data_IF_176284816213
#
_entry.id   IF_176284816213
#
_cell.length_a   1.000
_cell.length_b   1.000
_cell.length_c   1.000
_cell.angle_alpha   90.00
_cell.angle_beta   90.00
_cell.angle_gamma   90.00
#
_symmetry.space_group_name_H-M   'P 1'
#
loop_
_entity.id
_entity.type
_entity.pdbx_description
1 polymer ?
#
# COMPACT_ATOMS: atom_id res chain seq x y z
N UNK A 1 3.47 -14.03 -29.83
CA UNK A 1 2.45 -14.90 -28.91
C UNK A 1 1.44 -14.04 -29.53
N UNK A 2 0.53 -14.84 -29.17
CA UNK A 2 -1.40 -14.13 -29.73
C UNK A 2 -1.82 -12.82 -28.91
N UNK A 3 -1.89 -11.93 -29.20
CA UNK A 3 -2.00 -10.27 -28.08
C UNK A 3 -3.66 -11.14 -27.75
N UNK A 4 -3.91 -11.11 -26.56
CA UNK A 4 -5.09 -11.45 -25.23
C UNK A 4 -5.71 -9.93 -25.37
N UNK A 5 -5.45 -9.12 -25.79
CA UNK A 5 -6.56 -8.08 -25.92
C UNK A 5 -7.16 -7.87 -27.51
N UNK A 6 -8.32 -7.99 -27.86
CA UNK A 6 -8.99 -7.48 -29.07
C UNK A 6 -9.71 -5.83 -28.83
N UNK A 7 -8.87 -5.50 -29.74
CA UNK A 7 -9.11 -4.13 -30.32
C UNK A 7 -9.90 -3.51 -30.73
N UNK A 8 -11.09 -4.63 -31.40
CA UNK A 8 -12.61 -4.35 -31.13
C UNK A 8 -13.91 -4.32 -30.06
N UNK A 9 -13.04 -4.88 -29.10
CA UNK A 9 -13.76 -5.04 -27.49
C UNK A 9 -13.06 -4.56 -26.80
N UNK A 10 -12.29 -3.31 -26.56
CA UNK A 10 -11.31 -3.08 -25.28
C UNK A 10 -11.98 -3.15 -24.26
N UNK A 11 -13.23 -3.10 -23.82
CA UNK A 11 -13.99 -3.26 -22.43
C UNK A 11 -13.78 -4.40 -22.15
N UNK A 12 -14.66 -5.62 -22.72
CA UNK A 12 -14.49 -6.46 -23.12
C UNK A 12 -13.59 -7.53 -22.31
N UNK A 13 -11.99 -7.03 -23.17
CA UNK A 13 -10.77 -7.56 -23.11
C UNK A 13 -10.14 -6.94 -21.66
N UNK A 14 -10.41 -6.02 -21.24
CA UNK A 14 -9.88 -4.96 -20.42
C UNK A 14 -10.85 -5.93 -19.00
N UNK A 15 -12.21 -6.47 -19.09
CA UNK A 15 -12.31 -6.83 -17.68
C UNK A 15 -12.02 -8.40 -18.01
N UNK A 16 -12.11 -8.81 -18.91
CA UNK A 16 -11.85 -10.49 -19.15
C UNK A 16 -10.08 -10.57 -17.93
N UNK A 17 -8.85 -9.51 -18.21
CA UNK A 17 -7.92 -9.61 -17.81
C UNK A 17 -7.93 -9.03 -16.13
N UNK A 18 -8.86 -8.00 -15.92
CA UNK A 18 -8.39 -7.25 -15.06
C UNK A 18 -9.73 -8.08 -13.66
N UNK A 19 -10.65 -8.28 -14.35
CA UNK A 19 -11.50 -8.13 -13.57
C UNK A 19 -12.87 -7.38 -13.24
N UNK A 20 -14.27 -7.24 -13.81
CA UNK A 20 -14.98 -6.27 -13.42
C UNK A 20 -15.07 -5.12 -12.18
N UNK A 21 -14.76 -5.54 -10.63
CA UNK A 21 -14.59 -5.05 -9.85
C UNK A 21 -13.31 -4.20 -9.86
N UNK A 22 -12.61 -3.81 -10.83
CA UNK A 22 -11.51 -3.00 -10.99
C UNK A 22 -11.28 -1.96 -12.24
N UNK A 23 -13.18 -1.50 -12.32
CA UNK A 23 -14.13 -1.09 -12.96
C UNK A 23 -12.85 0.87 -13.09
N UNK A 24 -12.53 1.13 -12.15
CA UNK A 24 -11.77 2.25 -12.24
C UNK A 24 -10.43 2.58 -13.24
N UNK A 25 -9.59 0.99 -12.73
CA UNK A 25 -8.84 1.14 -13.80
C UNK A 25 -9.24 1.25 -15.25
N UNK A 26 -9.92 0.01 -15.50
CA UNK A 26 -11.01 -0.05 -16.99
C UNK A 26 -11.04 1.50 -17.46
N UNK A 27 -11.74 1.89 -16.94
CA UNK A 27 -12.30 3.31 -17.29
C UNK A 27 -11.23 4.54 -17.34
N UNK A 28 -9.83 4.59 -16.48
CA UNK A 28 -8.91 4.85 -16.50
C UNK A 28 -7.95 4.49 -18.09
N UNK A 29 -8.04 3.45 -18.50
CA UNK A 29 -7.56 2.38 -19.33
C UNK A 29 -7.95 2.89 -21.01
N UNK A 30 -9.07 2.82 -20.92
CA UNK A 30 -10.18 2.82 -22.00
C UNK A 30 -9.76 4.00 -23.31
N UNK A 31 -10.34 5.21 -22.61
CA UNK A 31 -9.29 6.29 -23.84
C UNK A 31 -8.32 6.61 -23.92
N UNK A 32 -6.93 5.81 -23.72
CA UNK A 32 -5.89 5.98 -23.57
C UNK A 32 -5.73 4.43 -24.98
N UNK A 33 -6.59 3.42 -24.61
CA UNK A 33 -6.29 2.26 -25.24
C UNK A 33 -7.32 2.56 -27.00
N UNK A 34 -8.21 2.90 -26.88
CA UNK A 34 -8.74 4.38 -27.71
C UNK A 34 -8.15 5.11 -28.89
N UNK A 35 -7.66 5.63 -28.22
CA UNK A 35 -6.19 6.61 -29.54
C UNK A 35 -5.41 5.82 -29.07
N UNK A 36 -4.92 4.45 -28.80
CA UNK A 36 -3.71 3.50 -29.67
C UNK A 36 -4.49 3.40 -30.97
N UNK A 37 -5.28 2.77 -30.48
CA UNK A 37 -6.50 1.72 -31.83
C UNK A 37 -6.49 2.84 -33.04
N UNK A 38 -6.85 4.14 -32.42
CA UNK A 38 -7.18 5.17 -33.72
C UNK A 38 -6.47 5.28 -34.53
N UNK A 39 -4.48 5.79 -34.06
CA UNK A 39 -3.37 5.48 -34.70
C UNK A 39 -3.03 4.30 -35.48
N UNK A 40 -3.36 3.10 -34.64
CA UNK A 40 -2.57 1.79 -35.17
C UNK A 40 -3.88 1.41 -36.67
N UNK A 41 -5.00 2.02 -36.09
CA UNK A 41 -6.15 1.84 -37.59
C UNK A 41 -5.47 2.59 -38.90
N UNK A 42 -5.19 3.18 -38.86
CA UNK A 42 -4.32 4.59 -39.72
C UNK A 42 -2.70 3.28 -40.21
N UNK A 43 -2.22 2.68 -39.73
CA UNK A 43 -0.57 1.96 -40.15
C UNK A 43 -1.26 0.22 -40.42
N UNK A 44 -2.28 -0.33 -40.15
CA UNK A 44 -2.63 -1.48 -39.80
C UNK A 44 -1.95 -2.16 -38.43
N UNK A 45 -0.83 -1.46 -37.99
CA UNK A 45 -0.27 -1.97 -36.98
C UNK A 45 -0.40 -1.80 -35.74
N UNK A 46 -1.16 -2.74 -34.84
CA UNK A 46 -1.81 -2.89 -33.68
C UNK A 46 -0.76 -3.12 -32.57
N UNK A 47 -0.47 -2.37 -31.60
CA UNK A 47 0.26 -3.41 -30.36
C UNK A 47 -0.22 -4.76 -30.09
N UNK A 48 1.20 -5.47 -29.73
CA UNK A 48 1.03 -6.63 -29.53
C UNK A 48 1.00 -6.92 -27.79
N UNK A 49 -0.22 -6.63 -26.94
CA UNK A 49 -0.45 -6.98 -25.72
C UNK A 49 -0.72 -8.23 -25.43
N UNK A 50 -0.01 -8.34 -24.54
CA UNK A 50 0.23 -10.19 -24.19
C UNK A 50 -0.16 -10.35 -22.96
N UNK A 51 -0.48 -9.27 -21.63
CA UNK A 51 -1.04 -9.28 -20.98
C UNK A 51 -1.29 -7.68 -20.54
N UNK A 52 -2.26 -7.40 -19.10
CA UNK A 52 -2.66 -6.93 -18.57
C UNK A 52 -3.10 -7.63 -17.22
N UNK A 53 -2.21 -6.94 -15.98
CA UNK A 53 -2.96 -7.41 -14.56
C UNK A 53 -2.46 -6.98 -13.70
N UNK A 54 -3.09 -7.18 -12.48
CA UNK A 54 -2.28 -6.09 -11.23
C UNK A 54 -1.25 -7.46 -10.42
N UNK A 55 -0.78 -6.57 -9.97
CA UNK A 55 0.39 -6.84 -9.36
C UNK A 55 1.29 -5.83 -8.28
N UNK A 56 1.13 -6.09 -6.85
CA UNK A 56 1.34 -5.16 -5.71
C UNK A 56 0.93 -4.18 -5.79
N UNK A 57 -0.38 -4.25 -5.82
CA UNK A 57 -1.19 -3.08 -6.13
C UNK A 57 -1.70 -2.24 -7.22
N UNK A 58 -0.78 -2.22 -8.08
CA UNK A 58 0.07 -1.61 -9.31
C UNK A 58 -0.47 -2.33 -10.57
N UNK A 59 -0.90 -1.45 -11.61
CA UNK A 59 -1.12 -2.21 -13.20
C UNK A 59 0.46 -3.06 -13.70
N UNK A 60 -0.09 -4.24 -14.41
CA UNK A 60 1.31 -4.43 -15.34
C UNK A 60 0.91 -5.05 -16.24
N UNK A 61 1.73 -4.00 -17.55
CA UNK A 61 1.26 -4.60 -18.96
C UNK A 61 3.10 -5.24 -19.53
N UNK A 62 2.34 -6.16 -20.56
CA UNK A 62 3.07 -7.29 -21.23
C UNK A 62 3.24 -6.78 -22.55
N UNK A 63 4.19 -6.34 -23.26
CA UNK A 63 3.98 -5.56 -24.40
C UNK A 63 5.40 -6.45 -25.54
N UNK A 64 4.33 -7.11 -26.18
CA UNK A 64 5.53 -8.04 -27.44
C UNK A 64 5.82 -7.23 -28.63
N UNK A 65 6.11 -7.72 -29.70
CA UNK A 65 6.15 -6.82 -31.05
C UNK A 65 5.11 -7.06 -31.90
N UNK A 66 4.93 -6.46 -32.67
CA UNK A 66 5.18 -4.55 -32.74
C UNK A 66 4.77 -3.68 -31.91
N UNK A 67 5.14 -2.88 -31.15
CA UNK A 67 4.86 -1.69 -30.37
C UNK A 67 5.46 -0.20 -30.76
N UNK A 68 4.95 0.66 -31.07
CA UNK A 68 6.02 1.92 -31.20
C UNK A 68 6.23 2.29 -29.87
N UNK A 69 7.79 3.11 -30.05
CA UNK A 69 8.04 3.87 -28.94
C UNK A 69 6.86 4.71 -28.30
N UNK A 70 6.11 5.83 -29.01
CA UNK A 70 5.12 6.64 -28.25
C UNK A 70 3.99 5.56 -27.86
N UNK A 71 3.32 4.80 -28.23
CA UNK A 71 2.62 3.62 -27.42
C UNK A 71 3.01 2.95 -26.00
N UNK A 72 4.25 2.70 -26.53
CA UNK A 72 5.07 2.26 -24.92
C UNK A 72 5.43 2.88 -24.00
N UNK A 73 5.87 4.36 -24.29
CA UNK A 73 5.91 5.20 -23.15
C UNK A 73 4.58 5.81 -22.66
N UNK A 74 3.58 5.75 -23.58
CA UNK A 74 2.07 6.21 -22.94
C UNK A 74 2.06 4.71 -21.84
N UNK A 75 2.06 3.43 -22.26
CA UNK A 75 1.77 2.59 -21.71
C UNK A 75 2.02 2.24 -20.31
N UNK A 76 3.81 3.04 -20.19
CA UNK A 76 4.80 2.96 -19.11
C UNK A 76 3.91 4.07 -17.80
N UNK A 77 3.30 5.42 -18.62
CA UNK A 77 2.82 6.36 -18.19
C UNK A 77 1.92 5.66 -17.30
N UNK A 78 0.91 4.97 -18.26
CA UNK A 78 -0.63 4.10 -17.28
C UNK A 78 0.12 3.25 -16.16
N UNK A 79 1.05 2.61 -16.20
CA UNK A 79 1.51 1.71 -15.21
C UNK A 79 1.97 2.88 -13.83
N UNK A 80 3.11 4.03 -14.47
CA UNK A 80 2.97 4.81 -13.69
C UNK A 80 1.90 5.29 -12.63
N UNK A 81 0.86 5.65 -13.37
CA UNK A 81 -0.40 6.08 -12.73
C UNK A 81 -1.27 5.35 -11.99
N UNK A 82 -1.51 4.30 -12.34
CA UNK A 82 -2.16 3.51 -11.41
C UNK A 82 -1.94 3.29 -10.07
N UNK A 83 -0.50 3.57 -9.52
CA UNK A 83 -0.18 3.47 -8.46
C UNK A 83 -1.09 4.93 -7.37
N UNK A 84 -1.43 5.16 -8.30
CA UNK A 84 -2.01 6.98 -7.77
C UNK A 84 -3.83 6.98 -7.61
N UNK A 85 -3.92 5.75 -8.53
CA UNK A 85 -5.61 5.93 -8.68
C UNK A 85 -6.81 4.58 -8.11
N UNK A 86 -7.51 4.77 -7.65
CA UNK A 86 -8.38 3.81 -7.24
C UNK A 86 -8.92 2.52 -8.27
N UNK A 87 -8.34 1.57 -7.87
CA UNK A 87 -8.38 0.14 -8.64
C UNK A 87 -10.14 -0.12 -8.90
N UNK A 88 -11.08 0.67 -8.35
CA UNK A 88 -12.50 0.47 -8.46
C UNK A 88 -13.34 1.69 -9.23
N UNK A 89 -12.78 3.08 -8.24
CA UNK A 89 -13.31 3.95 -8.55
C UNK A 89 -12.65 5.09 -9.47
N UNK A 90 -11.60 4.93 -10.39
CA UNK A 90 -10.30 5.79 -10.46
C UNK A 90 -10.42 6.95 -9.92
N UNK A 91 -10.92 7.57 -8.64
CA UNK A 91 -10.34 8.26 -7.66
C UNK A 91 -9.05 8.44 -7.26
N UNK A 92 -8.23 9.18 -6.89
CA UNK A 92 -7.40 9.51 -6.20
C UNK A 92 -7.26 8.39 -4.99
N UNK A 93 -6.31 7.24 -5.04
CA UNK A 93 -5.62 6.59 -3.76
C UNK A 93 -4.34 6.27 -3.54
N UNK A 94 -3.81 5.71 -2.72
CA UNK A 94 -2.98 5.47 -2.57
C UNK A 94 -2.59 3.80 -2.10
N UNK A 95 -1.54 2.90 -2.87
CA UNK A 95 -1.61 1.93 -2.30
C UNK A 95 -1.46 1.60 -0.47
N UNK A 96 -2.50 0.33 -0.26
CA UNK A 96 -2.85 0.28 1.05
C UNK A 96 -2.05 -1.54 1.04
N UNK A 97 -1.58 -1.75 2.54
CA UNK A 97 -0.96 -3.11 2.69
C UNK A 97 -2.11 -3.22 3.60
N UNK A 98 -2.91 -4.48 3.24
CA UNK A 98 -4.00 -4.80 3.97
C UNK A 98 -3.53 -6.64 4.25
N UNK A 99 -3.12 -6.66 4.82
CA UNK A 99 -2.50 -8.28 5.64
C UNK A 99 -1.49 -9.15 4.61
N UNK A 100 -0.24 -7.99 4.21
CA UNK A 100 0.35 -8.46 3.07
C UNK A 100 0.03 -8.43 1.74
N UNK A 101 -1.45 -8.41 1.57
CA UNK A 101 -1.75 -7.94 0.19
C UNK A 101 -1.78 -6.20 -0.27
N UNK A 102 -1.02 -5.91 -1.32
CA UNK A 102 -0.64 -4.52 -1.57
C UNK A 102 -2.10 -4.23 -2.92
N UNK A 103 -2.95 -3.52 -2.71
CA UNK A 103 -3.89 -2.92 -3.15
C UNK A 103 -4.16 -1.43 -3.18
N UNK A 104 -4.16 -0.69 -4.03
CA UNK A 104 -4.75 0.75 -4.85
C UNK A 104 -6.37 0.95 -4.32
N UNK A 105 -6.45 1.53 -3.39
CA UNK A 105 -8.27 1.79 -2.76
C UNK A 105 -8.12 3.50 -2.44
N UNK A 106 -8.95 4.23 -2.85
CA UNK A 106 -9.01 5.56 -2.20
C UNK A 106 -10.19 5.40 -0.75
N UNK A 107 -10.35 6.18 0.11
CA UNK A 107 -11.08 5.85 1.65
C UNK A 107 -12.51 5.09 1.31
N UNK A 108 -13.24 5.73 0.43
CA UNK A 108 -14.35 5.13 0.36
C UNK A 108 -14.49 3.47 0.38
N UNK A 109 -13.72 3.48 -1.11
CA UNK A 109 -13.62 1.70 -1.57
C UNK A 109 -12.80 1.17 -0.38
N UNK A 110 -11.70 1.33 -0.06
CA UNK A 110 -11.07 0.41 1.39
C UNK A 110 -12.38 0.30 2.22
N UNK A 111 -12.71 1.33 2.90
CA UNK A 111 -14.37 1.14 3.54
C UNK A 111 -15.18 0.23 3.44
N UNK A 112 -15.64 0.30 2.08
CA UNK A 112 -16.91 -0.37 1.20
C UNK A 112 -16.28 -2.15 1.08
N UNK A 113 -14.99 -2.20 1.12
CA UNK A 113 -14.74 -3.24 0.91
C UNK A 113 -13.68 -4.53 2.28
N UNK A 114 -13.37 -3.21 3.35
CA UNK A 114 -13.00 -3.89 4.33
C UNK A 114 -13.48 -3.62 5.55
N UNK A 115 -14.58 -2.83 5.65
CA UNK A 115 -15.54 -2.04 7.08
C UNK A 115 -15.68 -3.21 8.07
N UNK A 116 -15.90 -4.72 7.54
CA UNK A 116 -16.03 -5.85 8.59
C UNK A 116 -15.11 -6.28 8.63
N UNK A 117 -13.79 -6.30 7.84
CA UNK A 117 -11.96 -7.04 7.64
C UNK A 117 -11.51 -5.92 8.64
N UNK A 118 -11.92 -5.78 9.94
CA UNK A 118 -11.59 -4.64 10.40
C UNK A 118 -9.59 -4.67 11.05
N UNK A 119 -8.84 -3.96 10.64
CA UNK A 119 -7.64 -4.23 10.56
C UNK A 119 -6.77 -5.67 10.34
N UNK A 120 -5.89 -5.78 9.92
CA UNK A 120 -4.93 -7.63 10.02
C UNK A 120 -5.42 -7.65 11.68
N UNK A 121 -5.44 -8.51 12.36
CA UNK A 121 -6.15 -9.14 12.93
C UNK A 121 -4.53 -9.32 13.51
N UNK A 122 -3.33 -8.91 14.32
CA UNK A 122 -2.39 -9.50 15.18
C UNK A 122 -2.98 -10.43 15.76
N UNK A 123 -3.31 -11.96 15.38
CA UNK A 123 -3.71 -12.82 16.18
C UNK A 123 -3.17 -12.95 17.61
N UNK A 124 -3.70 -13.05 18.61
CA UNK A 124 -3.48 -12.18 19.93
C UNK A 124 -2.73 -10.63 20.40
N UNK A 125 -2.84 -9.69 19.95
CA UNK A 125 -2.15 -8.22 19.87
C UNK A 125 -1.00 -8.41 19.83
N UNK A 126 0.09 -7.03 19.78
CA UNK A 126 1.42 -6.78 19.39
C UNK A 126 1.79 -6.47 20.74
N UNK A 127 2.26 -7.90 21.39
CA UNK A 127 3.73 -7.96 22.31
C UNK A 127 4.64 -8.04 22.22
N UNK A 128 5.79 -6.75 22.06
CA UNK A 128 7.22 -6.66 21.41
C UNK A 128 7.85 -7.77 22.27
N UNK A 129 7.98 -7.95 23.85
CA UNK A 129 8.58 -8.05 24.78
C UNK A 129 8.03 -10.19 24.26
N UNK A 130 7.05 -10.27 24.36
CA UNK A 130 7.02 -11.80 23.95
C UNK A 130 7.27 -12.34 22.38
N UNK A 131 6.75 -11.23 21.40
CA UNK A 131 6.87 -11.28 19.80
C UNK A 131 8.64 -11.40 19.63
N UNK A 132 9.03 -10.38 19.82
CA UNK A 132 10.44 -9.96 19.79
C UNK A 132 11.44 -9.74 20.56
N UNK A 133 11.62 -10.64 21.46
CA UNK A 133 12.39 -10.39 23.03
C UNK A 133 13.95 -10.16 23.03
N UNK A 134 14.61 -10.41 21.91
CA UNK A 134 15.86 -9.48 21.29
C UNK A 134 15.34 -8.15 21.34
N UNK A 135 14.54 -7.64 21.19
CA UNK A 135 14.53 -5.94 20.83
C UNK A 135 14.18 -5.22 22.00
N UNK A 136 14.26 -5.71 23.57
CA UNK A 136 13.99 -5.45 24.93
C UNK A 136 14.61 -5.81 25.52
N UNK A 137 15.25 -4.72 26.66
CA UNK A 137 15.61 -5.80 27.94
C UNK A 137 15.08 -7.05 28.31
N UNK A 138 15.79 -7.64 29.05
CA UNK A 138 15.74 -9.06 29.32
C UNK A 138 14.79 -8.84 30.84
N UNK A 139 14.84 -7.71 31.50
CA UNK A 139 14.23 -7.90 32.64
C UNK A 139 12.36 -7.00 31.84
N UNK A 140 12.15 -7.07 30.66
CA UNK A 140 11.16 -6.58 30.50
C UNK A 140 9.88 -7.83 29.70
N UNK A 141 9.46 -8.01 30.80
CA UNK A 141 8.04 -9.43 30.52
C UNK A 141 7.09 -9.25 29.62
N UNK A 142 6.91 -8.03 29.21
CA UNK A 142 5.73 -7.57 28.65
C UNK A 142 6.08 -5.72 27.91
N UNK A 143 5.80 -5.55 26.39
CA UNK A 143 5.97 -4.13 26.20
C UNK A 143 4.35 -4.27 24.88
N UNK A 144 3.68 -4.09 25.25
CA UNK A 144 2.19 -3.57 24.71
C UNK A 144 2.24 -2.18 24.54
N UNK A 145 2.50 -1.97 22.92
CA UNK A 145 2.23 -0.50 22.41
C UNK A 145 0.81 -0.19 22.55
N UNK A 146 0.87 1.57 22.94
CA UNK A 146 0.17 2.49 23.84
C UNK A 146 -0.73 3.04 22.54
N UNK A 147 -0.90 2.95 21.59
CA UNK A 147 -1.28 3.41 20.32
C UNK A 147 -2.62 2.79 20.10
N UNK A 148 -3.44 3.82 19.37
CA UNK A 148 -4.61 3.22 17.89
C UNK A 148 -4.64 1.57 17.14
N UNK A 149 -5.46 1.19 17.50
CA UNK A 149 -5.20 -0.18 16.26
C UNK A 149 -4.61 -0.07 15.24
N UNK A 150 -5.40 0.97 14.24
CA UNK A 150 -4.90 1.02 13.03
C UNK A 150 -3.66 1.35 12.99
N UNK A 151 -2.79 1.38 13.82
CA UNK A 151 -1.36 1.73 13.96
C UNK A 151 -0.86 0.12 14.01
N UNK A 152 -1.21 -0.55 14.26
CA UNK A 152 -0.67 -1.97 15.43
C UNK A 152 0.09 -2.24 13.92
N UNK A 153 -0.74 -2.80 12.77
CA UNK A 153 -0.01 -3.44 11.90
C UNK A 153 1.72 -2.49 11.62
N UNK A 154 1.55 -1.18 11.15
CA UNK A 154 2.84 -0.22 10.94
C UNK A 154 3.83 -0.69 11.85
N UNK A 155 3.77 -0.61 13.25
CA UNK A 155 4.78 -1.18 14.29
C UNK A 155 5.00 -2.02 13.95
N UNK A 156 4.27 -3.27 13.64
CA UNK A 156 4.35 -4.53 13.52
C UNK A 156 5.40 -4.82 12.42
N UNK A 157 5.13 -4.33 10.92
CA UNK A 157 6.27 -4.35 9.90
C UNK A 157 7.03 -3.86 10.41
N UNK A 158 7.55 -2.41 10.90
CA UNK A 158 8.85 -1.80 11.92
C UNK A 158 9.47 -2.57 12.80
N UNK A 159 9.18 -3.00 13.79
CA UNK A 159 9.54 -3.47 14.39
C UNK A 159 10.10 -5.44 13.95
N UNK A 160 9.54 -6.03 12.74
CA UNK A 160 9.91 -7.14 12.37
C UNK A 160 10.61 -6.85 11.48
N UNK A 161 11.29 -5.65 10.78
CA UNK A 161 12.16 -5.02 10.43
C UNK A 161 13.46 -4.94 10.90
N UNK A 162 13.61 -4.12 12.01
CA UNK A 162 14.93 -4.06 13.10
C UNK A 162 15.18 -5.81 13.75
N UNK A 163 14.44 -6.05 13.95
CA UNK A 163 14.24 -7.88 14.54
C UNK A 163 14.99 -8.88 13.06
N UNK A 164 14.74 -8.01 11.57
CA UNK A 164 15.20 -8.94 10.78
C UNK A 164 16.96 -7.92 10.63
N UNK A 165 17.44 -7.03 11.24
CA UNK A 165 18.27 -6.25 10.84
C UNK A 165 19.69 -7.44 12.10
N UNK A 166 18.91 -7.28 13.22
CA UNK A 166 19.58 -7.84 14.36
C UNK A 166 19.94 -9.31 13.90
N UNK A 167 19.29 -10.06 13.10
CA UNK A 167 19.67 -11.34 12.50
C UNK A 167 20.59 -11.38 11.50
N UNK A 168 20.83 -10.05 10.56
CA UNK A 168 21.13 -10.01 9.28
C UNK A 168 22.99 -9.69 10.24
N UNK A 169 22.96 -9.11 11.17
CA UNK A 169 24.51 -8.33 12.11
C UNK A 169 24.84 -8.61 13.80
N UNK A 170 24.62 -9.98 13.42
CA UNK A 170 24.83 -10.75 14.94
C UNK A 170 25.94 -10.53 15.88
N UNK A 171 26.18 -10.02 16.73
CA UNK A 171 26.50 -9.32 17.46
C UNK A 171 27.21 -7.89 17.67
N UNK A 172 26.77 -6.74 16.23
CA UNK A 172 27.31 -5.66 15.95
C UNK A 172 26.32 -4.68 16.19
N UNK A 173 25.08 -4.77 16.02
CA UNK A 173 23.96 -4.18 16.43
C UNK A 173 23.18 -4.45 17.47
N UNK A 174 23.12 -3.05 18.52
CA UNK A 174 22.47 -3.30 19.59
C UNK A 174 21.52 -2.28 19.22
N UNK A 175 19.96 -2.69 19.78
CA UNK A 175 18.90 -2.34 19.41
C UNK A 175 17.70 -2.74 20.26
N UNK A 176 17.45 -1.46 21.64
CA UNK A 176 16.59 -2.11 22.50
C UNK A 176 15.28 -0.98 22.76
N UNK A 177 14.28 -1.80 21.89
CA UNK A 177 13.09 -0.44 22.61
C UNK A 177 12.60 -0.42 24.07
N UNK A 178 12.19 0.88 24.09
CA UNK A 178 12.12 0.55 25.30
C UNK A 178 10.42 0.77 25.82
N UNK A 179 10.08 1.90 24.78
CA UNK A 179 8.65 2.17 24.55
C UNK A 179 8.03 2.85 23.63
N UNK A 180 6.60 1.94 23.17
CA UNK A 180 6.00 3.00 21.18
C UNK A 180 4.63 3.61 21.89
N UNK A 181 4.16 4.25 21.71
CA UNK A 181 3.31 5.00 21.99
C UNK A 181 2.82 6.21 21.32
N UNK A 182 1.26 6.79 21.12
CA UNK A 182 0.73 7.78 20.99
C UNK A 182 1.01 9.17 22.03
N UNK A 183 1.83 10.21 21.14
CA UNK A 183 1.73 11.50 22.21
C UNK A 183 1.51 12.27 21.03
N UNK A 184 0.28 13.01 21.32
CA UNK A 184 0.21 14.46 20.58
C UNK A 184 -0.72 14.39 19.00
N UNK A 185 -1.11 12.99 19.07
CA UNK A 185 -1.38 12.84 17.76
C UNK A 185 -0.26 12.19 16.66
N UNK A 186 0.88 12.02 17.28
CA UNK A 186 2.23 11.53 16.75
C UNK A 186 2.55 9.75 17.26
N UNK A 187 3.28 9.14 16.28
CA UNK A 187 3.71 8.37 17.08
C UNK A 187 4.80 8.41 17.61
N UNK A 188 5.70 7.81 19.01
CA UNK A 188 6.69 8.18 19.58
C UNK A 188 7.06 6.47 19.99
N UNK A 189 8.36 6.50 19.35
CA UNK A 189 9.34 4.78 19.57
C UNK A 189 10.31 5.41 20.48
N UNK A 190 10.30 4.95 21.41
CA UNK A 190 11.93 5.05 22.36
C UNK A 190 13.09 3.89 22.41
N UNK A 191 14.04 4.59 22.48
CA UNK A 191 14.74 3.14 22.59
C UNK A 191 15.83 3.25 23.57
N UNK A 192 15.58 2.60 23.96
CA UNK A 192 17.39 2.29 25.62
C UNK A 192 18.28 2.71 24.70
N UNK A 193 18.42 1.81 23.76
CA UNK A 193 19.56 1.23 22.95
C UNK A 193 19.41 1.52 21.69
N UNK A 194 20.09 2.41 20.20
CA UNK A 194 19.79 2.57 19.21
C UNK A 194 21.22 2.52 18.44
N UNK A 195 20.39 2.19 17.18
CA UNK A 195 21.87 2.09 16.54
C UNK A 195 21.06 3.20 14.86
N UNK A 196 21.95 4.08 13.87
CA UNK A 196 21.36 4.36 13.00
C UNK A 196 20.91 3.45 11.93
N UNK A 197 21.05 2.53 11.69
CA UNK A 197 20.24 1.51 10.88
C UNK A 197 18.84 1.47 11.02
N UNK A 198 18.57 1.34 12.49
CA UNK A 198 16.94 1.35 13.45
C UNK A 198 16.76 2.52 13.11
N UNK A 199 17.27 3.97 13.53
CA UNK A 199 16.56 4.93 13.65
C UNK A 199 15.79 5.52 11.92
N UNK A 200 16.50 4.55 11.32
CA UNK A 200 15.87 4.89 9.87
C UNK A 200 14.68 4.20 9.56
N UNK A 201 14.53 3.02 10.30
CA UNK A 201 13.60 2.17 10.27
C UNK A 201 12.11 3.10 11.13
N UNK A 202 12.61 3.76 12.39
CA UNK A 202 11.88 4.54 13.29
C UNK A 202 11.41 5.79 12.87
N UNK A 203 12.53 6.51 11.84
CA UNK A 203 11.86 7.27 11.35
C UNK A 203 10.45 7.18 10.06
N UNK A 204 10.99 6.18 9.35
CA UNK A 204 9.77 5.95 8.24
C UNK A 204 8.42 5.03 8.92
N UNK A 205 9.04 4.59 9.87
CA UNK A 205 7.12 4.28 11.07
C UNK A 205 6.53 6.13 11.75
N UNK A 206 7.70 6.69 11.89
CA UNK A 206 6.57 8.16 12.38
C UNK A 206 6.37 9.12 10.95
N UNK A 207 6.87 8.66 10.21
CA UNK A 207 6.24 9.38 8.69
C UNK A 207 5.21 8.40 7.86
N UNK A 208 5.20 7.33 8.13
CA UNK A 208 3.77 6.67 7.58
C UNK A 208 2.78 6.55 8.92
N UNK A 209 3.04 6.94 9.85
CA UNK A 209 2.13 7.17 11.10
C UNK A 209 1.29 8.73 10.57
N UNK A 210 1.76 9.25 10.45
CA UNK A 210 1.67 10.82 9.86
C UNK A 210 0.43 10.41 8.79
N UNK A 211 0.34 9.64 7.80
CA UNK A 211 -0.22 9.91 7.12
C UNK A 211 -1.41 8.32 7.26
N UNK A 212 -1.25 7.75 8.21
CA UNK A 212 -2.07 6.39 8.45
C UNK A 212 -3.27 6.60 9.22
N UNK A 213 -4.73 6.29 9.38
CA UNK A 213 -5.68 6.44 10.01
C UNK A 213 -5.13 5.48 12.07
N UNK A 214 -4.95 6.25 12.73
CA UNK A 214 -5.32 5.37 14.17
C UNK A 214 -6.35 4.57 14.78
N UNK A 215 -7.70 4.46 13.59
CA UNK A 215 -8.62 3.52 13.90
C UNK A 215 -8.48 2.49 12.90
N UNK A 216 -8.38 2.63 11.71
CA UNK A 216 -8.62 1.80 10.53
C UNK A 216 -7.22 1.38 9.89
N UNK A 217 -5.92 1.54 9.99
CA UNK A 217 -5.17 1.72 9.19
C UNK A 217 -4.66 2.02 7.40
N UNK A 218 -6.11 2.83 7.54
CA UNK A 218 -6.03 3.64 5.93
C UNK A 218 -5.17 4.30 6.05
N UNK A 219 -4.15 4.43 4.81
CA UNK A 219 -2.76 5.27 4.23
C UNK A 219 -3.70 6.52 3.83
N UNK A 220 -3.08 7.73 3.84
CA UNK A 220 -2.90 8.82 2.67
C UNK A 220 -4.47 10.16 2.91
N UNK A 221 -4.90 10.01 3.18
CA UNK A 221 -6.13 10.85 3.45
C UNK A 221 -6.42 11.07 5.31
N UNK A 222 -6.38 11.62 5.57
CA UNK A 222 -6.40 12.20 6.63
C UNK A 222 -7.09 13.93 7.54
N UNK A 223 -7.97 14.03 8.21
CA UNK A 223 -8.37 15.09 8.42
C UNK A 223 -8.52 15.66 9.66
N UNK A 224 -8.53 16.78 10.04
CA UNK A 224 -8.36 17.41 11.26
C UNK A 224 -9.58 17.71 11.63
N UNK A 225 -10.22 16.37 12.78
CA UNK A 225 -11.32 16.02 12.62
C UNK A 225 -11.92 16.56 14.38
N UNK A 226 -13.18 16.26 15.08
CA UNK A 226 -12.99 16.47 16.14
C UNK A 226 -12.01 16.16 17.52
N UNK A 227 -11.52 15.76 17.52
CA UNK A 227 -10.40 14.80 17.98
C UNK A 227 -9.19 15.00 17.56
N UNK A 228 -9.50 16.67 17.91
CA UNK A 228 -7.76 17.51 17.17
C UNK A 228 -6.47 16.98 17.35
N UNK A 229 -6.13 16.15 17.52
CA UNK A 229 -4.64 16.17 17.75
C UNK A 229 -4.70 14.60 16.90
N UNK A 230 -5.73 13.43 16.72
CA UNK A 230 -5.88 12.15 15.96
C UNK A 230 -5.80 12.16 14.82
N UNK A 231 -5.09 11.33 13.84
CA UNK A 231 -4.89 10.91 13.02
C UNK A 231 -5.56 10.20 12.39
N UNK A 232 -7.30 10.59 11.87
CA UNK A 232 -8.00 9.94 11.55
C UNK A 232 -8.61 10.14 9.77
N UNK A 233 -9.05 9.28 8.93
CA UNK A 233 -9.37 9.50 7.92
C UNK A 233 -11.27 9.81 7.70
N UNK A 234 -11.44 10.16 6.64
CA UNK A 234 -12.78 11.10 6.69
C UNK A 234 -13.91 10.36 7.12
N UNK A 235 -13.80 8.87 7.10
CA UNK A 235 -14.60 8.02 6.83
C UNK A 235 -14.85 7.23 8.08
N UNK A 236 -13.90 7.65 9.01
CA UNK A 236 -13.67 7.12 10.74
C UNK A 236 -13.73 8.82 11.52
N UNK A 237 -13.75 9.56 11.06
CA UNK A 237 -14.03 10.85 11.39
C UNK A 237 -15.46 11.34 11.84
N UNK A 238 -15.92 10.93 10.84
CA UNK A 238 -17.68 10.71 10.17
C UNK A 238 -18.44 10.39 10.63
N UNK A 239 -18.07 9.03 10.91
CA UNK A 239 -18.79 8.04 11.75
C UNK A 239 -19.02 8.13 13.43
#
# INVERSE_FOLDING_TARGET
MKSTLDWDNLEGSLEALLGSHRRGWIDFLLPEFDDIRSRARASGDYPEISNIFEKFGKLRVYVGHPVSDGDRAMLDKLVCMSEFLCECCGNSARTQDISGYLVTLCNSCYHAQYKDKSVPQISRGLDIARRYPALVSDNVASLVPSIGRGWMPLINRGVNKMHGLLRCHEGELQIEISDIREKLGTLKVSMARSHPVAEVVVDQMVREADLTCVECSYFGQRVRGKREHMGMCPVCDGG
#
